data_IF_183518152358
#
_entry.id   IF_183518152358
#
_cell.length_a   1.000
_cell.length_b   1.000
_cell.length_c   1.000
_cell.angle_alpha   90.00
_cell.angle_beta   90.00
_cell.angle_gamma   90.00
#
_symmetry.space_group_name_H-M   'P 1'
#
loop_
_entity.id
_entity.type
_entity.pdbx_description
1 polymer ?
#
# COMPACT_ATOMS: atom_id res chain seq x y z
N UNK A 1 7.97 0.52 10.42
CA UNK A 1 6.63 0.29 9.59
C UNK A 1 6.16 -0.91 10.86
N UNK A 2 4.65 -1.04 10.15
CA UNK A 2 3.59 -1.95 11.13
C UNK A 2 2.98 -2.73 10.00
N UNK A 3 3.11 -4.40 10.13
CA UNK A 3 2.88 -5.51 9.46
C UNK A 3 1.34 -4.80 9.64
N UNK A 4 0.74 -5.16 8.29
CA UNK A 4 -0.80 -5.15 8.09
C UNK A 4 -1.32 -3.61 8.51
N UNK A 5 -1.42 -3.61 10.05
CA UNK A 5 -2.35 -2.77 10.44
C UNK A 5 -3.58 -1.83 10.47
N UNK A 6 -3.95 -3.26 9.51
CA UNK A 6 -5.84 -2.82 9.12
C UNK A 6 -6.44 -2.94 10.43
N UNK A 7 -6.46 -3.25 11.21
CA UNK A 7 -7.40 -2.39 12.93
C UNK A 7 -7.22 -1.18 12.65
N UNK A 8 -6.17 -0.58 12.87
CA UNK A 8 -6.09 0.98 13.12
C UNK A 8 -7.52 2.12 12.40
N UNK A 9 -8.07 1.36 11.69
CA UNK A 9 -9.35 1.90 11.39
C UNK A 9 -10.27 2.23 12.13
N UNK A 10 -10.01 1.22 13.37
CA UNK A 10 -11.36 1.35 14.41
C UNK A 10 -10.57 2.80 15.70
N UNK A 11 -9.93 2.85 15.51
CA UNK A 11 -9.11 4.09 16.56
C UNK A 11 -8.76 5.47 15.40
N UNK A 12 -9.80 6.70 15.66
CA UNK A 12 -9.45 7.92 14.67
C UNK A 12 -8.15 8.36 15.38
N UNK A 13 -8.05 8.63 16.16
CA UNK A 13 -6.72 9.42 17.10
C UNK A 13 -5.31 8.37 17.05
N UNK A 14 -5.54 6.94 17.04
CA UNK A 14 -4.12 6.13 16.10
C UNK A 14 -3.99 6.38 14.55
N UNK A 15 -5.04 6.90 13.62
CA UNK A 15 -5.46 7.41 12.00
C UNK A 15 -4.60 8.62 12.22
N UNK A 16 -5.00 8.97 13.02
CA UNK A 16 -4.55 10.98 12.68
C UNK A 16 -2.59 10.55 12.99
N UNK A 17 -2.18 9.86 14.50
CA UNK A 17 -0.80 9.56 14.49
C UNK A 17 -0.01 9.16 13.33
N UNK A 18 -0.67 7.92 12.88
CA UNK A 18 -0.11 7.37 11.79
C UNK A 18 0.24 8.31 10.91
N UNK A 19 -0.55 8.63 10.05
CA UNK A 19 -0.82 9.91 9.28
C UNK A 19 0.53 10.62 9.76
N UNK A 20 -0.22 12.15 10.82
CA UNK A 20 1.00 12.83 11.02
C UNK A 20 2.63 12.70 11.18
N UNK A 21 2.57 11.27 11.73
CA UNK A 21 3.86 10.96 11.70
C UNK A 21 4.39 10.02 10.70
N UNK A 22 3.61 9.83 9.44
CA UNK A 22 4.16 9.10 8.37
C UNK A 22 4.69 7.55 8.77
N UNK A 23 3.62 7.18 9.56
CA UNK A 23 4.46 5.49 9.48
C UNK A 23 3.72 4.96 9.02
N UNK A 24 4.66 4.08 8.09
CA UNK A 24 4.16 3.31 7.58
C UNK A 24 3.39 1.81 7.81
N UNK A 25 2.26 1.73 6.66
CA UNK A 25 1.42 0.14 6.96
C UNK A 25 1.54 -0.42 5.70
N UNK A 26 2.20 -1.96 6.02
CA UNK A 26 2.41 -2.62 4.92
C UNK A 26 1.18 -3.75 4.91
N UNK A 27 0.26 -2.76 4.16
CA UNK A 27 -1.11 -3.70 3.88
C UNK A 27 -1.14 -4.77 2.57
N UNK A 28 -1.40 -5.58 2.63
CA UNK A 28 -1.93 -6.69 1.95
C UNK A 28 -2.96 -7.84 1.88
N UNK A 29 -3.84 -6.64 0.83
CA UNK A 29 -5.40 -6.76 0.78
C UNK A 29 -5.66 -8.56 0.46
N UNK A 30 -5.07 -8.88 -0.12
CA UNK A 30 -5.90 -10.49 -0.62
C UNK A 30 -5.50 -11.64 0.78
N UNK A 31 -4.27 -11.13 1.19
CA UNK A 31 -4.33 -12.41 2.94
C UNK A 31 -4.83 -11.74 3.86
N UNK A 32 -5.86 -10.33 4.03
CA UNK A 32 -6.64 -9.92 4.85
C UNK A 32 -7.89 -10.50 4.61
N UNK A 33 -8.12 -10.69 3.74
CA UNK A 33 -9.39 -11.24 2.88
C UNK A 33 -9.25 -13.16 3.25
N UNK A 34 -8.03 -13.70 3.14
CA UNK A 34 -8.07 -15.03 2.82
C UNK A 34 -7.97 -15.82 4.36
N UNK A 35 -7.16 -14.53 5.41
CA UNK A 35 -7.02 -14.84 6.77
C UNK A 35 -8.42 -14.03 7.51
N UNK A 36 -9.51 -13.89 6.81
CA UNK A 36 -11.03 -13.18 7.53
C UNK A 36 -10.37 -11.97 8.42
N UNK A 37 -9.37 -11.73 8.22
CA UNK A 37 -8.77 -10.32 9.14
C UNK A 37 -9.85 -9.11 9.20
N UNK A 38 -10.17 -8.85 7.41
CA UNK A 38 -11.70 -8.49 6.84
C UNK A 38 -12.32 -9.28 6.81
N UNK A 39 -13.87 -9.31 6.54
CA UNK A 39 -15.06 -10.26 6.38
C UNK A 39 -15.47 -10.24 4.21
N UNK A 40 -15.32 -9.24 4.24
CA UNK A 40 -15.24 -8.80 2.59
C UNK A 40 -14.18 -7.87 2.41
N UNK A 41 -14.36 -8.02 0.95
CA UNK A 41 -13.59 -6.79 0.12
C UNK A 41 -14.22 -5.36 0.56
N UNK A 42 -15.40 -4.95 0.11
CA UNK A 42 -16.00 -3.71 0.83
C UNK A 42 -15.63 -3.46 1.80
N UNK A 43 -15.26 -3.98 3.09
CA UNK A 43 -14.84 -3.82 4.22
C UNK A 43 -13.19 -3.34 4.69
N UNK A 44 -12.89 -3.63 3.62
CA UNK A 44 -10.91 -3.57 3.77
C UNK A 44 -10.99 -2.25 4.35
N UNK A 45 -10.23 -1.68 4.62
CA UNK A 45 -9.68 0.01 4.76
C UNK A 45 -8.97 0.58 4.01
N UNK A 46 -8.59 0.07 2.73
CA UNK A 46 -7.12 -0.09 2.15
C UNK A 46 -7.20 1.65 1.64
N UNK A 47 -8.70 1.91 0.82
CA UNK A 47 -8.63 3.09 -0.08
C UNK A 47 -8.83 4.34 1.30
N UNK A 48 -9.48 3.41 2.30
CA UNK A 48 -9.93 4.87 3.58
C UNK A 48 -8.29 5.25 4.02
N UNK A 49 -7.28 4.27 3.81
CA UNK A 49 -6.06 4.80 4.83
C UNK A 49 -5.68 5.42 3.82
N UNK A 50 -5.70 5.04 2.53
CA UNK A 50 -4.34 5.94 1.16
C UNK A 50 -5.72 7.54 1.03
N UNK A 51 -7.07 7.43 1.15
CA UNK A 51 -7.64 8.57 1.18
C UNK A 51 -7.35 9.65 2.25
N UNK A 52 -7.31 9.55 3.06
CA UNK A 52 -7.06 10.13 4.83
C UNK A 52 -5.50 10.08 4.82
N UNK A 53 -4.46 9.80 4.07
CA UNK A 53 -3.28 10.34 3.13
C UNK A 53 -2.26 9.44 4.38
N UNK A 54 -2.45 8.64 5.15
CA UNK A 54 -1.69 7.70 5.94
C UNK A 54 -0.65 7.04 4.78
N UNK A 55 0.65 6.70 5.05
CA UNK A 55 1.51 6.16 4.62
C UNK A 55 1.34 4.84 4.26
N UNK A 56 1.03 3.92 2.87
CA UNK A 56 0.68 2.56 3.09
C UNK A 56 1.22 1.98 1.80
N UNK A 57 1.81 0.77 2.12
CA UNK A 57 2.20 -0.02 0.98
C UNK A 57 1.39 -0.96 0.72
N UNK A 58 1.02 -1.27 -0.77
CA UNK A 58 0.63 -2.90 -1.01
C UNK A 58 1.89 -4.08 -1.13
N UNK A 59 1.19 -5.08 -0.50
CA UNK A 59 1.98 -6.14 -0.98
C UNK A 59 1.53 -7.43 -0.99
N UNK A 60 1.97 -8.76 -1.46
CA UNK A 60 1.53 -10.00 -1.36
C UNK A 60 1.65 -10.70 -0.40
N UNK A 61 2.61 -10.37 0.90
CA UNK A 61 2.41 -11.24 2.32
C UNK A 61 3.09 -12.76 1.50
N UNK A 62 2.60 -14.27 1.81
CA UNK A 62 2.73 -15.51 1.09
C UNK A 62 2.10 -15.49 -0.54
N UNK A 63 2.92 -15.13 -1.31
CA UNK A 63 2.53 -15.48 -2.61
C UNK A 63 1.97 -16.74 -3.03
N UNK A 64 2.65 -17.94 -2.91
CA UNK A 64 2.61 -18.63 -2.89
C UNK A 64 1.46 -19.69 -1.98
N UNK A 65 1.16 -19.45 -0.95
CA UNK A 65 -0.10 -19.50 -0.31
C UNK A 65 -1.56 -18.83 -0.28
N UNK A 66 -1.04 -18.05 -1.04
CA UNK A 66 -2.37 -16.74 -1.47
C UNK A 66 -2.45 -17.34 -2.82
N UNK A 67 -1.75 -18.08 -3.58
CA UNK A 67 -1.83 -17.66 -5.50
C UNK A 67 -1.87 -16.31 -6.04
N UNK A 68 -1.16 -15.70 -5.23
CA UNK A 68 -1.02 -14.18 -5.83
C UNK A 68 0.05 -13.84 -5.78
N UNK A 69 0.38 -12.89 -7.22
CA UNK A 69 1.38 -11.56 -7.09
C UNK A 69 1.06 -10.33 -7.00
N UNK A 70 2.42 -9.94 -6.45
CA UNK A 70 2.40 -8.65 -6.32
C UNK A 70 1.32 -7.43 -7.32
N UNK A 71 1.61 -7.85 -8.73
CA UNK A 71 0.57 -7.68 -9.86
C UNK A 71 -0.68 -6.99 -9.93
N UNK A 72 -0.69 -8.82 -9.04
CA UNK A 72 -2.37 -9.05 -8.61
C UNK A 72 -2.89 -8.54 -7.77
N UNK A 73 -2.61 -7.99 -6.86
CA UNK A 73 -2.74 -7.52 -5.66
C UNK A 73 -3.15 -5.63 -6.21
N UNK A 74 -2.48 -5.34 -7.07
CA UNK A 74 -2.57 -3.94 -7.71
C UNK A 74 -3.44 -4.50 -8.40
N UNK A 75 -3.79 -4.63 -9.71
CA UNK A 75 -4.71 -5.19 -10.31
C UNK A 75 -6.10 -5.59 -9.08
N UNK A 76 -5.76 -6.09 -8.00
CA UNK A 76 -7.65 -6.18 -7.10
C UNK A 76 -7.80 -4.89 -6.73
N UNK A 77 -6.64 -3.94 -6.44
CA UNK A 77 -7.08 -2.84 -5.58
C UNK A 77 -7.35 -2.03 -6.51
N UNK A 78 -7.47 -1.96 -7.54
CA UNK A 78 -7.79 -1.15 -9.01
C UNK A 78 -9.24 -1.20 -9.60
N UNK A 79 -9.39 -2.66 -9.58
CA UNK A 79 -11.16 -3.52 -9.44
C UNK A 79 -11.66 -3.25 -8.63
N UNK A 80 -11.32 -3.38 -7.27
CA UNK A 80 -12.38 -3.48 -6.40
C UNK A 80 -11.81 -1.95 -5.71
N UNK A 81 -11.27 -1.23 -5.60
CA UNK A 81 -11.30 0.08 -4.32
C UNK A 81 -11.07 1.11 -5.47
N UNK A 82 -11.16 1.30 -6.99
CA UNK A 82 -10.87 2.37 -8.08
C UNK A 82 -10.02 2.87 -8.16
N UNK A 83 -8.24 2.50 -7.71
CA UNK A 83 -7.17 3.14 -7.53
C UNK A 83 -7.31 2.78 -9.08
N UNK A 84 -6.20 4.05 -9.60
CA UNK A 84 -5.86 4.25 -10.88
C UNK A 84 -4.11 4.53 -10.89
N UNK A 85 -3.81 4.82 -12.26
CA UNK A 85 -2.23 4.60 -12.40
C UNK A 85 -1.29 5.96 -11.66
N UNK A 86 -1.69 6.71 -11.72
CA UNK A 86 -1.78 8.07 -10.56
C UNK A 86 -1.58 7.18 -8.90
N UNK A 87 -2.87 6.99 -9.08
CA UNK A 87 -2.73 6.38 -7.62
C UNK A 87 -1.10 5.12 -7.19
N UNK A 88 -1.40 4.10 -7.93
CA UNK A 88 -0.51 2.85 -8.29
C UNK A 88 1.36 3.28 -8.38
N UNK A 89 1.50 5.04 -8.99
CA UNK A 89 2.79 5.57 -8.89
C UNK A 89 3.20 5.95 -7.59
N UNK A 90 2.04 7.06 -7.14
CA UNK A 90 2.51 7.37 -5.57
C UNK A 90 2.44 5.91 -4.26
N UNK A 91 1.54 5.17 -4.72
CA UNK A 91 1.98 3.85 -3.52
C UNK A 91 3.74 3.44 -4.22
N UNK A 92 3.73 3.43 -5.33
CA UNK A 92 5.72 2.81 -5.56
C UNK A 92 6.43 4.04 -4.64
N UNK A 93 6.01 5.05 -4.77
CA UNK A 93 6.69 6.15 -3.80
C UNK A 93 6.81 6.24 -2.38
N UNK A 94 5.59 5.80 -2.29
CA UNK A 94 5.16 5.48 -0.96
C UNK A 94 6.13 4.15 -0.33
N UNK A 95 6.12 2.80 -1.05
CA UNK A 95 7.04 1.88 -0.50
C UNK A 95 8.86 2.28 -1.11
N UNK A 96 8.95 2.91 -1.76
CA UNK A 96 10.67 3.76 -1.47
C UNK A 96 10.59 4.60 -0.54
N UNK A 97 9.51 5.56 -0.28
CA UNK A 97 9.72 6.01 1.23
C UNK A 97 9.83 4.94 2.67
N UNK A 98 9.12 4.30 2.27
CA UNK A 98 8.92 3.38 3.54
C UNK A 98 10.56 2.14 2.98
N UNK A 99 10.92 2.04 2.37
CA UNK A 99 12.30 1.16 2.53
C UNK A 99 12.96 1.57 3.20
N UNK A 100 14.49 0.21 3.67
CA UNK A 100 15.27 0.56 4.19
C UNK A 100 16.01 0.66 3.29
N UNK A 101 16.16 1.44 1.98
CA UNK A 101 17.74 1.65 1.26
C UNK A 101 18.14 3.01 2.06
N UNK A 102 19.52 2.61 1.67
CA UNK A 102 20.46 3.93 2.17
C UNK A 102 19.72 5.59 1.68
N UNK A 103 19.79 6.35 1.76
CA UNK A 103 19.01 8.10 0.78
C UNK A 103 19.55 8.19 -0.66
N UNK A 104 21.16 7.35 -0.82
CA UNK A 104 21.91 7.50 -2.20
C UNK A 104 20.87 6.84 -3.04
N UNK A 105 20.72 4.51 -2.70
CA UNK A 105 19.66 4.20 -3.34
C UNK A 105 18.38 4.83 -3.67
N UNK A 106 17.49 5.13 -2.26
CA UNK A 106 16.77 6.01 -2.50
C UNK A 106 16.23 6.94 -3.69
N UNK A 107 17.78 7.59 -3.58
CA UNK A 107 17.58 8.63 -4.72
C UNK A 107 17.75 7.86 -6.23
N UNK A 108 18.58 7.51 -6.32
CA UNK A 108 18.29 6.65 -7.42
C UNK A 108 17.29 6.10 -8.27
N UNK A 109 16.59 5.03 -7.26
CA UNK A 109 15.23 4.12 -7.34
C UNK A 109 14.35 5.64 -7.74
N UNK A 110 14.05 6.56 -7.06
CA UNK A 110 13.05 7.68 -7.03
C UNK A 110 13.44 8.22 -8.68
N UNK A 111 14.01 8.57 -9.09
CA UNK A 111 14.40 8.72 -10.41
C UNK A 111 14.21 7.89 -11.50
N UNK A 112 14.59 6.55 -11.09
CA UNK A 112 14.27 5.52 -11.77
C UNK A 112 12.66 5.19 -12.15
N UNK A 113 11.47 5.23 -11.02
CA UNK A 113 9.80 5.44 -10.98
C UNK A 113 9.75 6.56 -11.89
N UNK A 114 10.14 7.82 -11.74
CA UNK A 114 10.06 8.84 -12.34
C UNK A 114 10.38 8.66 -13.85
N UNK A 115 11.36 8.68 -14.48
CA UNK A 115 11.49 8.28 -15.91
C UNK A 115 10.73 7.08 -16.26
N UNK A 116 10.12 5.61 -15.32
CA UNK A 116 9.25 4.85 -15.91
C UNK A 116 7.69 5.28 -16.29
N UNK A 117 7.18 6.51 -15.20
CA UNK A 117 6.59 6.91 -15.66
C UNK A 117 5.85 8.13 -16.47
N UNK A 118 6.64 8.94 -16.49
CA UNK A 118 7.08 10.05 -17.41
C UNK A 118 6.71 9.28 -18.92
N UNK A 119 7.51 8.37 -18.91
CA UNK A 119 7.10 7.28 -20.58
C UNK A 119 5.71 6.98 -20.61
N UNK A 120 5.04 6.92 -19.77
CA UNK A 120 3.42 6.64 -19.74
C UNK A 120 2.70 7.68 -20.36
N UNK A 121 2.83 8.80 -20.04
CA UNK A 121 1.96 10.25 -20.45
C UNK A 121 2.39 10.59 -21.92
#
# INVERSE_FOLDING_TARGET
RIGHGVTAIKNRELMTILRDRQIPLEVCPTSNLKTQVVKSAREHPVKIFYDEGLLITINSDDPTMFNQTLTEEFQFICREYGFRADDLERLTHYALKASFFTPNIKTKLQKTIENYWDKQT
#
